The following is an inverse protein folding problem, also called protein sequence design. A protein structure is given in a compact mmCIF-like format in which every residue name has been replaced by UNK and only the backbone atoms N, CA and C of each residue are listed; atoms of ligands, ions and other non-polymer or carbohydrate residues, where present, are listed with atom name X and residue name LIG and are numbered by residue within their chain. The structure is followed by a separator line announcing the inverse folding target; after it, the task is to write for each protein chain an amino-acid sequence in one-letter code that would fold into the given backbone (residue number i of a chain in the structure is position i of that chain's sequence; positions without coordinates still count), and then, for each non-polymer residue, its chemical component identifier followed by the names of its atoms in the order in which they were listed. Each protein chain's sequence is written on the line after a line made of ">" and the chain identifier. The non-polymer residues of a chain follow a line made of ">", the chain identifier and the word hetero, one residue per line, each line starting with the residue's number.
data_IF_622635176320
#
_entry.id   IF_622635176320
#
_cell.length_a   1.000
_cell.length_b   1.000
_cell.length_c   1.000
_cell.angle_alpha   90.00
_cell.angle_beta   90.00
_cell.angle_gamma   90.00
#
_symmetry.space_group_name_H-M   'P 1'
#
loop_
_entity.id
_entity.type
_entity.pdbx_description
1 polymer ?
#
# COMPACT_ATOMS: atom_id res chain seq x y z
N UNK A 1 -9.32 -9.99 38.01
CA UNK A 1 -9.08 -10.18 36.31
C UNK A 1 -10.13 -10.66 35.53
N UNK A 2 -10.27 -10.36 34.01
CA UNK A 2 -11.29 -10.99 33.72
C UNK A 2 -10.50 -11.86 32.53
N UNK A 3 -11.28 -13.00 33.52
CA UNK A 3 -10.82 -14.82 32.66
C UNK A 3 -11.87 -15.29 31.36
N UNK A 4 -12.55 -14.36 30.72
CA UNK A 4 -14.07 -14.68 29.66
C UNK A 4 -12.60 -14.70 28.50
N UNK A 5 -11.53 -14.05 28.56
CA UNK A 5 -10.76 -13.92 27.16
C UNK A 5 -9.87 -13.77 27.19
N UNK A 6 -8.34 -14.73 26.76
CA UNK A 6 -7.22 -14.39 26.37
C UNK A 6 -6.77 -13.19 26.99
N UNK A 7 -5.50 -13.33 27.37
CA UNK A 7 -4.81 -11.94 27.59
C UNK A 7 -3.27 -11.88 26.71
N UNK A 8 -3.25 -11.18 26.09
CA UNK A 8 -1.93 -11.08 25.45
C UNK A 8 -0.81 -9.37 25.58
N UNK A 9 0.21 -9.64 25.27
CA UNK A 9 1.52 -8.89 25.66
C UNK A 9 1.84 -9.10 24.23
N UNK A 10 2.86 -7.40 23.43
CA UNK A 10 3.56 -7.17 22.91
C UNK A 10 4.51 -6.95 23.04
N UNK A 11 5.75 -7.92 22.78
CA UNK A 11 6.84 -7.80 22.80
C UNK A 11 7.59 -6.94 22.12
N UNK A 12 7.89 -5.74 22.80
CA UNK A 12 8.97 -4.83 21.78
C UNK A 12 10.84 -5.53 21.48
N UNK A 13 11.07 -6.47 22.82
CA UNK A 13 11.86 -6.84 22.75
C UNK A 13 12.29 -8.52 22.75
N UNK A 14 11.77 -9.20 22.33
CA UNK A 14 11.47 -11.13 21.93
C UNK A 14 12.74 -12.02 23.32
N UNK A 15 13.69 -11.28 22.79
CA UNK A 15 15.24 -11.81 23.24
C UNK A 15 14.97 -11.84 24.33
N UNK A 16 15.25 -10.44 25.27
CA UNK A 16 14.89 -9.88 26.62
C UNK A 16 13.63 -10.70 27.56
N UNK A 17 12.54 -10.39 26.51
CA UNK A 17 11.01 -10.88 27.32
C UNK A 17 11.02 -12.69 27.54
N UNK A 18 12.04 -13.03 26.66
CA UNK A 18 12.16 -14.88 27.15
C UNK A 18 12.72 -14.83 28.48
N UNK A 19 13.79 -14.02 29.01
CA UNK A 19 14.76 -14.39 30.00
C UNK A 19 14.11 -13.59 31.46
N UNK A 20 12.76 -13.13 30.92
CA UNK A 20 12.12 -12.12 31.85
C UNK A 20 10.77 -12.91 32.48
N UNK A 21 10.47 -14.71 31.91
CA UNK A 21 9.57 -14.90 32.01
C UNK A 21 7.92 -14.15 31.43
N UNK A 22 8.28 -13.08 31.09
CA UNK A 22 7.35 -12.21 30.60
C UNK A 22 5.90 -13.11 29.61
N UNK A 23 6.27 -13.92 28.51
CA UNK A 23 5.58 -14.51 27.77
C UNK A 23 4.83 -15.29 28.33
N UNK A 24 4.96 -16.28 29.50
CA UNK A 24 4.42 -16.88 30.29
C UNK A 24 3.34 -16.57 31.09
N UNK A 25 3.26 -15.34 31.86
CA UNK A 25 2.47 -14.32 32.03
C UNK A 25 1.00 -14.42 31.26
N UNK A 26 1.51 -14.29 29.73
CA UNK A 26 0.17 -14.03 28.70
C UNK A 26 -0.22 -15.22 28.07
N UNK A 27 -1.73 -15.34 27.59
CA UNK A 27 -2.14 -16.47 26.70
C UNK A 27 -1.50 -16.78 25.14
N UNK A 28 -1.19 -15.43 24.70
CA UNK A 28 -0.73 -15.04 23.82
C UNK A 28 0.25 -14.39 23.45
N UNK A 29 1.45 -14.70 22.86
CA UNK A 29 2.40 -13.51 22.84
C UNK A 29 2.53 -12.61 21.61
N UNK A 30 2.28 -11.76 21.64
CA UNK A 30 3.14 -10.51 20.61
C UNK A 30 4.13 -10.25 20.26
N UNK A 31 4.89 -10.61 19.11
CA UNK A 31 5.78 -9.83 18.63
C UNK A 31 6.06 -8.67 17.59
N UNK A 32 6.98 -7.70 18.09
CA UNK A 32 7.11 -6.55 17.53
C UNK A 32 8.12 -6.67 16.70
N UNK A 33 8.45 -6.33 15.33
CA UNK A 33 9.20 -6.53 14.62
C UNK A 33 10.40 -7.43 14.25
N UNK A 34 10.18 -8.99 14.79
CA UNK A 34 10.92 -10.13 15.54
C UNK A 34 10.36 -10.87 14.42
N UNK A 35 10.15 -11.06 13.65
CA UNK A 35 9.57 -12.20 12.45
C UNK A 35 10.98 -13.23 12.11
N UNK A 36 12.32 -12.69 12.42
CA UNK A 36 12.88 -13.79 11.74
C UNK A 36 13.16 -15.02 13.50
N UNK A 37 12.80 -14.74 14.51
CA UNK A 37 12.62 -15.02 15.81
C UNK A 37 11.51 -16.12 15.88
N UNK A 38 10.25 -16.13 14.82
CA UNK A 38 9.18 -16.94 14.80
C UNK A 38 9.48 -18.86 14.73
N UNK A 39 10.51 -19.12 14.01
CA UNK A 39 10.88 -20.63 13.55
C UNK A 39 11.46 -20.98 14.88
N UNK A 40 12.38 -20.01 15.80
CA UNK A 40 13.65 -20.90 16.45
C UNK A 40 12.38 -20.84 18.08
N UNK A 41 11.75 -19.73 18.24
CA UNK A 41 10.54 -19.50 19.50
C UNK A 41 9.70 -20.73 19.34
N UNK A 42 9.48 -20.77 18.35
CA UNK A 42 8.48 -22.31 17.82
C UNK A 42 8.87 -23.33 18.29
N UNK A 43 10.25 -23.57 18.06
CA UNK A 43 11.08 -25.15 18.23
C UNK A 43 11.34 -24.56 19.75
N UNK A 44 11.81 -23.84 20.50
CA UNK A 44 12.28 -23.70 21.59
C UNK A 44 10.61 -23.65 22.86
N UNK A 45 9.53 -23.14 22.31
CA UNK A 45 8.09 -22.77 23.45
C UNK A 45 7.23 -23.35 22.43
N UNK A 46 7.02 -24.61 22.17
CA UNK A 46 6.22 -25.55 21.40
C UNK A 46 4.57 -25.17 21.11
N UNK A 47 4.37 -24.60 22.95
CA UNK A 47 2.75 -24.66 23.23
C UNK A 47 2.61 -22.97 23.16
N UNK A 48 3.55 -22.09 22.83
CA UNK A 48 3.88 -20.59 22.67
C UNK A 48 2.42 -20.36 21.65
N UNK A 49 1.34 -19.59 21.79
CA UNK A 49 0.67 -18.96 20.38
C UNK A 49 1.62 -18.04 20.27
N UNK A 50 1.72 -18.02 18.95
CA UNK A 50 2.48 -16.75 18.67
C UNK A 50 1.67 -16.05 17.31
N UNK A 51 1.91 -14.09 17.32
CA UNK A 51 1.41 -13.33 16.26
C UNK A 51 2.10 -12.50 16.27
N UNK A 52 2.16 -11.62 14.87
CA UNK A 52 3.18 -10.34 14.63
C UNK A 52 2.15 -9.03 15.64
N UNK A 53 2.58 -8.74 16.74
CA UNK A 53 1.32 -8.07 17.17
C UNK A 53 1.88 -6.02 16.68
N UNK A 54 2.88 -6.15 16.03
CA UNK A 54 3.49 -5.04 15.36
C UNK A 54 4.29 -5.32 14.16
N UNK A 55 3.98 -5.34 13.02
CA UNK A 55 5.34 -5.76 11.18
C UNK A 55 4.78 -4.58 10.63
N UNK A 56 5.87 -4.60 10.12
CA UNK A 56 5.99 -3.83 8.55
C UNK A 56 5.12 -4.19 8.04
N UNK A 57 4.98 -3.45 6.72
CA UNK A 57 4.15 -3.68 5.36
C UNK A 57 4.71 -4.44 4.51
N UNK A 58 6.14 -4.51 4.70
CA UNK A 58 6.94 -5.27 3.61
C UNK A 58 6.36 -7.03 3.19
N UNK A 59 7.11 -7.37 2.02
CA UNK A 59 6.79 -8.50 1.83
C UNK A 59 7.33 -10.09 2.52
N UNK A 60 8.52 -9.55 3.27
CA UNK A 60 9.34 -10.63 3.94
C UNK A 60 8.32 -10.65 5.18
N UNK A 61 7.76 -9.32 5.96
CA UNK A 61 7.07 -9.56 7.10
C UNK A 61 5.47 -10.51 6.13
N UNK A 62 5.03 -9.88 5.27
CA UNK A 62 3.93 -11.46 4.89
C UNK A 62 3.94 -12.85 5.00
N UNK A 63 5.13 -13.02 3.96
CA UNK A 63 5.85 -14.35 3.81
C UNK A 63 6.29 -15.05 5.28
N UNK A 64 7.08 -14.13 6.58
CA UNK A 64 6.87 -14.62 7.81
C UNK A 64 5.63 -15.02 8.38
N UNK A 65 4.48 -14.83 7.47
CA UNK A 65 3.45 -15.47 7.75
C UNK A 65 2.62 -16.08 7.34
N UNK A 66 2.23 -16.00 6.17
CA UNK A 66 1.85 -16.51 5.30
C UNK A 66 2.26 -18.15 5.31
N UNK A 67 3.32 -18.16 5.20
CA UNK A 67 3.97 -19.46 5.25
C UNK A 67 4.36 -20.17 6.44
N UNK A 68 3.57 -19.60 7.55
CA UNK A 68 3.49 -20.39 8.85
C UNK A 68 2.87 -20.91 9.30
N UNK A 69 2.41 -22.13 9.33
CA UNK A 69 0.70 -22.70 10.22
C UNK A 69 0.84 -21.81 12.00
N UNK A 70 2.28 -22.21 12.44
CA UNK A 70 1.79 -21.55 14.07
C UNK A 70 1.68 -20.19 14.38
N UNK A 71 1.67 -19.50 13.14
CA UNK A 71 1.43 -18.03 13.28
C UNK A 71 -0.31 -17.57 12.53
N UNK A 72 -0.71 -17.34 13.71
CA UNK A 72 -2.05 -17.20 13.20
C UNK A 72 -2.47 -15.78 12.74
N UNK A 73 -1.53 -14.50 12.97
CA UNK A 73 -1.66 -13.08 12.25
C UNK A 73 -1.02 -12.44 12.49
N UNK A 74 -0.90 -11.14 11.80
CA UNK A 74 -0.43 -9.86 11.83
C UNK A 74 -0.85 -8.91 12.22
N UNK A 75 -0.69 -7.52 12.82
CA UNK A 75 -1.10 -6.47 12.24
C UNK A 75 0.06 -5.37 12.11
N UNK A 76 -0.18 -4.37 11.38
CA UNK A 76 1.21 -3.78 10.51
C UNK A 76 0.39 -2.66 11.05
N UNK A 77 1.77 -1.61 11.44
CA UNK A 77 1.94 -0.73 11.87
C UNK A 77 2.56 0.27 10.57
N UNK A 78 0.89 1.33 10.17
CA UNK A 78 0.38 1.23 10.43
C UNK A 78 -0.73 1.25 9.65
N UNK A 79 -2.18 0.65 10.15
CA UNK A 79 -3.17 1.08 9.18
C UNK A 79 -3.33 2.08 8.20
N UNK A 80 -3.69 3.41 9.27
CA UNK A 80 -4.23 4.67 8.61
C UNK A 80 -2.67 5.86 9.20
N UNK A 81 -2.61 6.64 8.11
CA UNK A 81 -1.49 7.65 8.68
C UNK A 81 -2.28 8.41 9.63
N UNK A 82 -1.36 8.60 10.84
CA UNK A 82 -1.79 9.33 12.06
C UNK A 82 -1.41 10.40 12.64
N UNK A 83 -1.77 11.74 13.56
CA UNK A 83 -1.46 13.04 14.00
C UNK A 83 -0.37 12.45 15.54
N UNK A 84 0.35 12.77 15.23
CA UNK A 84 1.50 12.12 16.46
C UNK A 84 2.97 11.69 16.31
N UNK A 85 3.33 11.56 17.01
CA UNK A 85 4.89 10.39 16.69
C UNK A 85 5.42 10.68 15.54
N UNK A 86 5.36 12.05 15.15
CA UNK A 86 6.28 12.60 14.34
C UNK A 86 7.92 13.30 14.94
N UNK A 87 8.16 13.12 13.51
CA UNK A 87 9.60 13.46 14.15
C UNK A 87 10.07 14.74 14.12
N UNK A 88 11.07 15.67 13.52
CA UNK A 88 11.24 16.90 13.58
C UNK A 88 10.33 17.79 13.48
N UNK A 89 9.92 18.77 13.75
CA UNK A 89 9.45 19.84 13.47
C UNK A 89 9.70 20.58 11.79
N UNK A 90 9.13 20.79 11.04
CA UNK A 90 7.21 20.79 11.35
C UNK A 90 6.28 19.63 10.54
N UNK A 91 7.20 18.38 10.78
CA UNK A 91 6.56 16.93 10.72
C UNK A 91 5.22 17.46 11.90
N UNK A 92 4.05 16.75 11.82
CA UNK A 92 2.73 16.51 12.87
C UNK A 92 2.80 15.01 12.74
N UNK A 93 2.51 14.39 11.84
CA UNK A 93 2.10 12.99 11.95
C UNK A 93 3.03 11.88 11.59
N UNK A 94 2.54 11.02 11.69
CA UNK A 94 3.41 9.31 11.23
C UNK A 94 2.90 9.23 9.60
N UNK A 95 3.31 8.94 8.49
CA UNK A 95 3.13 9.03 7.62
C UNK A 95 3.18 7.36 7.04
N UNK A 96 2.81 6.44 8.14
CA UNK A 96 3.82 4.83 7.57
C UNK A 96 2.41 3.52 7.08
N UNK A 97 0.99 5.02 7.13
CA UNK A 97 0.08 3.96 6.87
C UNK A 97 -0.16 3.40 5.36
N UNK A 98 -0.84 2.54 5.28
CA UNK A 98 -1.13 1.81 4.03
C UNK A 98 -2.37 2.72 3.64
N UNK A 99 -3.28 3.65 4.65
CA UNK A 99 -4.55 4.45 3.75
C UNK A 99 -4.07 6.03 4.66
N UNK A 100 -4.33 7.04 3.57
CA UNK A 100 -3.94 8.41 4.25
C UNK A 100 -4.72 8.73 5.33
N UNK A 101 -4.51 10.10 6.16
CA UNK A 101 -5.54 11.06 6.95
C UNK A 101 -6.89 11.15 6.36
N UNK A 102 -7.03 10.77 4.98
CA UNK A 102 -8.75 10.91 4.47
C UNK A 102 -9.01 9.19 4.48
N UNK A 103 -8.42 8.20 4.71
CA UNK A 103 -8.48 6.69 4.43
C UNK A 103 -8.33 6.33 3.00
N UNK A 104 -7.74 7.14 2.12
CA UNK A 104 -7.39 7.19 0.48
C UNK A 104 -6.17 5.91 0.62
N UNK A 105 -6.67 4.89 0.06
CA UNK A 105 -5.51 4.03 -0.09
C UNK A 105 -3.98 5.06 -0.71
N UNK A 106 -3.02 4.04 -0.06
CA UNK A 106 -1.86 4.84 -0.55
C UNK A 106 -1.46 4.02 -1.28
N UNK A 107 -0.41 3.84 -2.13
CA UNK A 107 0.14 3.26 -2.80
C UNK A 107 0.85 1.59 -2.37
N UNK A 108 1.75 2.12 -1.06
CA UNK A 108 1.80 0.78 -0.12
C UNK A 108 0.23 -0.33 0.04
N UNK A 109 -1.00 0.72 0.30
CA UNK A 109 -1.72 -0.28 0.39
C UNK A 109 -2.16 -0.61 -0.75
N UNK A 110 -2.22 -0.23 -1.62
CA UNK A 110 -2.40 -1.10 -3.02
C UNK A 110 -1.42 -2.40 -3.38
N UNK A 111 -0.26 -2.16 -2.84
CA UNK A 111 0.93 -2.87 -2.96
C UNK A 111 0.41 -4.13 -2.10
N UNK A 112 -0.09 -3.89 -0.79
CA UNK A 112 -0.30 -4.65 0.60
C UNK A 112 -1.87 -5.32 0.19
N UNK A 113 -2.97 -4.86 -0.62
CA UNK A 113 -4.01 -5.49 -1.20
C UNK A 113 -3.72 -6.70 -2.22
N UNK A 114 -2.83 -6.23 -3.19
CA UNK A 114 -2.72 -7.08 -3.90
C UNK A 114 -1.93 -8.79 -3.29
N UNK A 115 -1.61 -8.58 -2.30
CA UNK A 115 -0.76 -9.84 -1.41
C UNK A 115 -2.37 -10.56 -0.40
N UNK A 116 -3.12 -9.48 -0.10
CA UNK A 116 -3.86 -9.89 0.89
C UNK A 116 -5.31 -10.59 0.13
N UNK A 117 -5.75 -9.89 -1.15
CA UNK A 117 -6.96 -9.98 -2.02
C UNK A 117 -7.13 -11.48 -2.59
N UNK A 118 -8.17 -12.00 -2.28
CA UNK A 118 -8.72 -13.29 -3.04
C UNK A 118 -9.06 -12.77 -4.19
N UNK A 119 -10.11 -11.86 -4.58
CA UNK A 119 -10.47 -11.49 -5.95
C UNK A 119 -8.90 -10.50 -6.45
N UNK A 120 -9.12 -10.76 -7.82
CA UNK A 120 -8.20 -10.14 -8.70
C UNK A 120 -8.07 -9.04 -8.22
N UNK A 121 -6.43 -8.05 -8.11
CA UNK A 121 -6.92 -6.55 -8.06
C UNK A 121 -5.28 -6.55 -8.63
N UNK A 122 -5.17 -4.86 -9.66
CA UNK A 122 -4.18 -4.69 -10.40
C UNK A 122 -4.13 -3.31 -10.05
N UNK A 123 -3.31 -2.52 -9.81
CA UNK A 123 -2.54 -1.62 -9.31
C UNK A 123 -1.20 -1.37 -10.10
N UNK A 124 -0.99 0.27 -11.11
CA UNK A 124 0.04 0.64 -11.36
C UNK A 124 0.31 2.08 -11.14
N UNK A 125 1.86 1.91 -10.76
CA UNK A 125 2.26 3.33 -9.95
C UNK A 125 3.67 3.70 -11.23
N UNK A 126 3.99 4.65 -10.77
CA UNK A 126 4.81 5.28 -11.65
C UNK A 126 6.06 6.03 -10.66
N UNK A 127 7.66 6.12 -11.36
CA UNK A 127 8.49 7.11 -10.93
C UNK A 127 9.45 6.83 -11.87
N UNK A 128 10.51 8.23 -12.33
CA UNK A 128 11.20 8.30 -12.68
C UNK A 128 12.42 7.39 -12.60
N UNK A 129 13.21 6.54 -13.56
CA UNK A 129 14.37 5.57 -13.34
C UNK A 129 15.23 6.05 -12.98
N UNK A 130 15.99 5.37 -11.66
CA UNK A 130 17.26 5.75 -11.34
C UNK A 130 18.11 4.73 -11.43
N UNK A 131 18.86 5.49 -12.20
CA UNK A 131 20.28 4.83 -11.91
C UNK A 131 21.06 4.50 -10.97
N UNK A 132 21.80 4.05 -9.86
CA UNK A 132 22.70 4.24 -8.76
C UNK A 132 23.79 4.72 -9.56
N UNK A 133 24.60 5.32 -9.25
CA UNK A 133 25.85 5.99 -9.79
C UNK A 133 26.97 4.57 -9.69
N UNK A 134 26.93 4.03 -8.43
CA UNK A 134 28.16 2.99 -8.62
C UNK A 134 27.99 1.54 -8.57
N UNK A 135 26.81 1.01 -8.96
CA UNK A 135 25.89 -0.14 -8.88
C UNK A 135 24.62 -0.14 -9.67
N UNK A 136 24.85 0.36 -10.92
CA UNK A 136 24.02 0.68 -12.04
C UNK A 136 22.92 -0.48 -12.19
N UNK A 137 23.60 -2.05 -11.71
CA UNK A 137 23.04 -3.18 -12.09
C UNK A 137 21.87 -3.48 -10.86
N UNK A 138 21.75 -2.45 -9.94
CA UNK A 138 20.90 -2.81 -8.72
C UNK A 138 19.23 -1.99 -9.63
N UNK A 139 18.66 -2.91 -9.53
CA UNK A 139 16.74 -1.78 -10.18
C UNK A 139 16.20 -1.90 -8.52
N UNK A 140 16.09 -0.75 -8.52
CA UNK A 140 15.10 -0.30 -7.67
C UNK A 140 13.41 -0.40 -7.77
N UNK A 141 12.59 -0.85 -7.00
CA UNK A 141 11.71 -1.05 -6.31
C UNK A 141 11.09 -0.60 -5.95
N UNK A 142 10.25 0.18 -5.91
CA UNK A 142 9.22 0.77 -4.70
C UNK A 142 7.83 0.09 -4.78
N UNK A 143 7.50 0.01 -3.32
CA UNK A 143 5.95 -0.60 -3.15
C UNK A 143 5.07 0.91 -2.81
N UNK A 144 5.50 1.64 -3.33
CA UNK A 144 5.24 3.13 -2.95
C UNK A 144 5.18 3.65 -4.03
N UNK A 145 5.03 3.66 -5.05
CA UNK A 145 5.16 4.10 -6.40
C UNK A 145 3.53 4.56 -6.56
N UNK A 146 3.27 6.18 -6.93
CA UNK A 146 1.82 6.86 -6.89
C UNK A 146 1.78 6.83 -8.23
N UNK A 147 0.12 6.99 -8.51
CA UNK A 147 -0.76 6.80 -9.80
C UNK A 147 -0.19 8.18 -10.63
N UNK A 148 0.79 8.07 -11.33
CA UNK A 148 1.06 9.60 -11.88
C UNK A 148 1.45 9.48 -13.20
N UNK A 149 0.74 9.78 -14.12
CA UNK A 149 1.19 9.69 -15.55
C UNK A 149 1.40 11.20 -16.26
N UNK A 150 2.31 11.96 -15.33
CA UNK A 150 2.98 13.28 -15.82
C UNK A 150 4.33 13.54 -15.83
N UNK A 151 4.87 13.80 -17.26
CA UNK A 151 6.54 13.53 -16.91
C UNK A 151 7.00 14.65 -18.27
N UNK A 152 8.08 14.69 -18.26
CA UNK A 152 8.49 15.01 -19.43
C UNK A 152 8.17 13.76 -20.88
N UNK A 153 8.25 14.81 -22.18
CA UNK A 153 8.30 14.07 -23.17
C UNK A 153 9.40 13.24 -23.06
N UNK A 154 9.58 11.64 -23.68
CA UNK A 154 10.26 10.99 -23.45
C UNK A 154 11.14 10.67 -22.62
N UNK A 155 11.05 11.23 -21.44
CA UNK A 155 11.63 10.76 -19.99
C UNK A 155 11.70 9.30 -19.58
N UNK A 156 12.48 8.02 -19.41
CA UNK A 156 12.51 6.97 -18.82
C UNK A 156 11.61 6.64 -17.90
N UNK A 157 10.89 6.12 -17.71
CA UNK A 157 9.41 6.17 -16.60
C UNK A 157 9.45 4.69 -16.15
N UNK A 158 9.67 3.92 -14.68
CA UNK A 158 9.51 2.85 -14.27
C UNK A 158 8.16 2.83 -13.80
N UNK A 159 7.30 1.90 -14.92
CA UNK A 159 6.07 1.24 -14.21
C UNK A 159 5.79 0.50 -13.72
N UNK A 160 5.69 0.54 -12.33
CA UNK A 160 5.54 -0.85 -11.72
C UNK A 160 3.76 -1.27 -11.15
N UNK A 161 3.82 -2.44 -11.41
CA UNK A 161 2.45 -3.11 -11.13
C UNK A 161 2.57 -4.15 -10.09
N UNK A 162 1.68 -3.66 -8.87
CA UNK A 162 1.42 -4.61 -7.98
C UNK A 162 -0.19 -5.56 -8.11
N UNK A 163 -0.07 -6.84 -8.15
CA UNK A 163 -1.18 -7.60 -8.78
C UNK A 163 -1.13 -9.00 -8.43
N UNK A 164 -2.26 -9.45 -8.00
CA UNK A 164 -2.14 -11.39 -7.01
C UNK A 164 -2.19 -11.96 -8.49
N UNK A 165 -2.31 -11.60 -9.91
CA UNK A 165 -2.72 -12.05 -11.17
C UNK A 165 -0.96 -12.55 -11.19
N UNK A 166 -0.94 -14.03 -11.91
CA UNK A 166 0.20 -14.56 -12.51
C UNK A 166 1.25 -13.98 -13.32
N UNK A 167 0.49 -13.32 -13.88
CA UNK A 167 1.01 -12.04 -14.78
C UNK A 167 0.95 -10.73 -15.26
N UNK A 168 1.19 -10.20 -15.59
CA UNK A 168 0.71 -9.01 -16.08
C UNK A 168 1.60 -8.36 -17.50
N UNK A 169 0.17 -7.42 -18.12
CA UNK A 169 0.67 -6.61 -19.67
C UNK A 169 0.83 -5.48 -18.99
N UNK A 170 1.57 -4.23 -20.08
CA UNK A 170 1.40 -2.71 -19.75
C UNK A 170 1.35 -2.42 -21.02
N UNK A 171 -0.21 -1.52 -21.43
CA UNK A 171 -0.56 -1.00 -22.73
C UNK A 171 -0.53 0.47 -22.18
N UNK A 172 -0.11 1.70 -23.28
CA UNK A 172 0.44 3.09 -23.82
C UNK A 172 -0.79 3.52 -25.11
N UNK A 173 -2.01 4.11 -24.40
CA UNK A 173 -3.05 4.39 -25.37
C UNK A 173 -3.58 3.19 -26.11
N UNK A 174 -3.83 1.65 -25.90
CA UNK A 174 -4.20 0.91 -26.32
C UNK A 174 -3.33 0.12 -26.83
N UNK A 175 -2.47 0.59 -26.98
CA UNK A 175 -1.24 -0.29 -27.79
C UNK A 175 -0.13 -0.83 -26.20
N UNK A 176 0.26 -2.44 -26.77
CA UNK A 176 1.09 -2.88 -25.86
C UNK A 176 2.27 -1.98 -25.82
N UNK A 177 2.96 -1.70 -24.78
CA UNK A 177 4.14 -1.00 -24.19
C UNK A 177 4.57 -1.81 -23.57
N UNK A 178 4.70 -2.92 -22.71
CA UNK A 178 5.27 -3.59 -22.10
C UNK A 178 4.89 -5.40 -22.43
N UNK A 179 6.04 -5.97 -22.63
CA UNK A 179 6.00 -7.14 -22.61
C UNK A 179 5.26 -7.58 -21.61
N UNK A 180 4.43 -9.03 -21.71
CA UNK A 180 3.91 -9.98 -20.48
C UNK A 180 5.01 -10.51 -19.80
N UNK A 181 4.54 -10.18 -18.66
CA UNK A 181 5.72 -10.59 -17.72
C UNK A 181 5.81 -11.21 -15.95
N UNK A 182 6.14 -12.72 -15.87
CA UNK A 182 5.46 -13.19 -14.82
C UNK A 182 4.97 -12.70 -13.01
N UNK A 183 4.53 -12.65 -12.66
CA UNK A 183 4.37 -12.22 -11.10
C UNK A 183 5.98 -12.81 -10.41
N UNK A 184 6.75 -11.46 -9.70
CA UNK A 184 8.07 -11.97 -8.83
C UNK A 184 7.84 -11.95 -7.74
N UNK A 185 7.93 -13.33 -7.33
CA UNK A 185 7.99 -13.71 -5.71
C UNK A 185 8.72 -12.74 -5.27
N UNK A 186 10.25 -12.72 -5.45
CA UNK A 186 10.89 -12.09 -4.82
C UNK A 186 10.89 -10.88 -4.24
N UNK A 187 10.09 -9.96 -5.28
CA UNK A 187 9.87 -9.03 -4.98
C UNK A 187 8.59 -8.07 -4.60
N UNK A 188 7.60 -9.47 -5.31
CA UNK A 188 6.43 -8.64 -5.26
C UNK A 188 5.75 -7.93 -6.44
N UNK A 189 6.66 -7.38 -7.24
CA UNK A 189 6.47 -6.79 -8.01
C UNK A 189 6.83 -6.55 -9.70
N UNK A 190 5.81 -6.85 -10.45
CA UNK A 190 6.32 -6.79 -11.81
C UNK A 190 6.41 -4.88 -12.29
N UNK A 191 7.37 -5.06 -13.28
CA UNK A 191 7.50 -3.74 -13.69
C UNK A 191 8.70 -3.81 -14.77
N UNK A 192 8.36 -1.64 -15.81
CA UNK A 192 9.12 -1.71 -17.13
C UNK A 192 9.29 -0.55 -16.94
N UNK A 193 10.25 -0.71 -17.88
CA UNK A 193 11.12 0.90 -18.32
C UNK A 193 10.64 1.56 -19.31
N UNK A 194 9.70 2.30 -19.73
CA UNK A 194 9.01 2.99 -20.71
C UNK A 194 9.77 4.35 -20.66
N UNK A 195 9.65 4.86 -21.96
CA UNK A 195 9.62 6.28 -22.30
C UNK A 195 8.56 7.44 -22.07
N UNK A 196 8.07 7.96 -21.06
CA UNK A 196 6.97 8.78 -20.86
C UNK A 196 6.02 9.47 -22.41
N UNK A 197 5.35 8.88 -22.67
CA UNK A 197 4.07 9.65 -23.64
C UNK A 197 2.73 9.89 -23.30
N UNK A 198 2.19 10.99 -23.30
CA UNK A 198 1.06 11.56 -22.87
C UNK A 198 -0.08 10.54 -23.33
N UNK A 199 -1.92 10.59 -22.81
CA UNK A 199 -1.88 9.20 -22.87
C UNK A 199 -2.78 8.96 -21.79
N UNK A 200 -3.00 7.41 -21.75
CA UNK A 200 -3.83 6.58 -21.18
C UNK A 200 -2.60 5.37 -21.12
N UNK A 201 -2.00 5.22 -19.85
CA UNK A 201 -1.24 4.71 -19.05
C UNK A 201 -2.10 2.95 -18.87
N UNK A 202 -1.95 1.63 -18.98
CA UNK A 202 -3.00 0.55 -18.25
C UNK A 202 -2.33 -0.42 -18.10
N UNK A 203 -2.43 -1.01 -17.23
CA UNK A 203 -1.65 -2.74 -16.62
C UNK A 203 -2.62 -3.39 -16.31
N UNK A 204 -2.54 -4.77 -16.85
CA UNK A 204 -3.56 -5.60 -16.77
C UNK A 204 -2.96 -6.44 -16.29
N UNK A 205 -3.31 -7.13 -15.07
CA UNK A 205 -3.56 -8.47 -14.46
C UNK A 205 -3.75 -9.81 -15.22
N UNK A 206 -3.18 -10.67 -15.63
CA UNK A 206 -3.56 -11.62 -16.63
C UNK A 206 -3.53 -13.06 -15.96
N UNK A 207 -4.35 -14.22 -16.43
CA UNK A 207 -4.32 -15.72 -16.02
C UNK A 207 -2.81 -16.02 -17.12
N UNK A 208 -2.72 -16.88 -16.98
CA UNK A 208 -1.77 -18.13 -17.33
C UNK A 208 -1.77 -18.12 -19.15
N UNK A 209 -3.44 -17.83 -19.73
CA UNK A 209 -3.59 -18.11 -21.05
C UNK A 209 -3.23 -17.01 -21.90
N UNK A 210 -3.19 -15.62 -20.68
CA UNK A 210 -3.25 -13.93 -20.92
C UNK A 210 -4.60 -13.05 -20.78
N UNK A 211 -5.46 -13.83 -20.85
CA UNK A 211 -6.75 -12.64 -20.36
C UNK A 211 -6.53 -12.02 -18.96
N UNK A 212 -7.33 -11.12 -19.26
CA UNK A 212 -7.07 -10.04 -18.17
C UNK A 212 -7.89 -10.03 -17.42
N UNK A 213 -7.78 -10.61 -15.94
CA UNK A 213 -8.45 -10.66 -14.59
C UNK A 213 -8.83 -9.43 -13.96
N UNK A 214 -7.88 -8.42 -13.89
CA UNK A 214 -8.40 -7.23 -13.45
C UNK A 214 -7.28 -6.07 -13.93
N UNK A 215 -7.62 -4.85 -14.02
CA UNK A 215 -6.74 -3.86 -14.46
C UNK A 215 -6.84 -2.10 -13.74
N UNK A 216 -5.49 -1.53 -14.15
CA UNK A 216 -5.57 -0.03 -13.63
C UNK A 216 -5.57 1.00 -14.54
N UNK A 217 -5.79 1.93 -14.51
CA UNK A 217 -5.47 3.07 -15.94
C UNK A 217 -5.15 4.19 -15.02
N UNK A 218 -4.00 4.78 -15.58
CA UNK A 218 -3.89 6.44 -15.08
C UNK A 218 -3.75 7.22 -16.53
N UNK A 219 -3.89 8.16 -16.32
CA UNK A 219 -3.95 9.50 -17.90
C UNK A 219 -3.33 10.44 -17.61
N UNK A 220 -2.65 11.22 -18.25
CA UNK A 220 -1.77 11.81 -18.13
C UNK A 220 -3.10 13.45 -18.44
N UNK A 221 -2.96 14.34 -17.04
CA UNK A 221 -3.97 15.38 -16.81
C UNK A 221 -2.97 16.58 -17.57
N UNK A 222 -4.52 17.22 -17.74
CA UNK A 222 -4.24 18.96 -18.67
C UNK A 222 -4.12 19.64 -17.65
N UNK A 223 -4.38 21.18 -17.85
CA UNK A 223 -4.21 22.24 -16.97
C UNK A 223 -5.60 22.05 -15.69
N UNK A 224 -5.41 22.36 -14.54
CA UNK A 224 -6.76 22.93 -13.81
C UNK A 224 -7.80 23.39 -14.25
N UNK A 225 -8.66 22.99 -14.85
CA UNK A 225 -10.17 23.50 -15.24
C UNK A 225 -11.46 23.48 -14.33
N UNK A 226 -11.35 22.78 -13.44
CA UNK A 226 -12.68 22.79 -12.53
C UNK A 226 -12.33 21.63 -11.29
N UNK A 227 -13.01 21.85 -9.91
CA UNK A 227 -13.48 21.43 -9.08
C UNK A 227 -14.48 20.53 -9.30
N UNK A 228 -14.50 19.19 -9.05
CA UNK A 228 -15.38 18.30 -8.72
C UNK A 228 -14.97 18.02 -7.11
N UNK A 229 -16.82 17.92 -6.39
CA UNK A 229 -17.06 17.34 -5.12
C UNK A 229 -17.90 16.46 -5.20
N UNK A 230 -17.50 15.12 -4.45
CA UNK A 230 -18.20 13.93 -4.30
C UNK A 230 -18.51 13.61 -2.79
N UNK A 231 -19.92 14.31 -2.42
CA UNK A 231 -20.29 13.49 -0.74
C UNK A 231 -20.52 12.15 -1.07
N UNK A 232 -19.78 11.28 -0.09
CA UNK A 232 -20.37 10.02 0.39
C UNK A 232 -21.76 9.69 0.63
N UNK A 233 -22.60 10.56 1.53
CA UNK A 233 -24.09 10.23 1.42
C UNK A 233 -24.45 11.92 0.93
N UNK A 234 -25.61 11.95 0.55
CA UNK A 234 -26.05 13.15 0.63
C UNK A 234 -27.30 13.27 1.69
N UNK A 235 -27.88 12.27 2.11
CA UNK A 235 -29.10 12.22 3.11
C UNK A 235 -27.96 12.41 4.79
N UNK A 236 -28.44 13.47 5.68
CA UNK A 236 -27.76 12.84 6.84
C UNK A 236 -28.97 12.51 8.30
N UNK A 237 -28.98 11.60 8.73
CA UNK A 237 -30.15 10.91 9.70
C UNK A 237 -29.25 11.08 10.62
N UNK A 238 -30.23 11.94 11.96
CA UNK A 238 -29.48 11.81 13.48
C UNK A 238 -28.94 12.67 13.47
N UNK A 239 -28.48 13.04 14.85
CA UNK A 239 -27.53 13.93 15.43
C UNK A 239 -26.57 13.84 15.42
N UNK A 240 -25.57 12.88 14.93
CA UNK A 240 -24.21 12.53 15.15
C UNK A 240 -24.09 12.21 13.17
N UNK A 241 -24.83 12.07 12.64
CA UNK A 241 -24.44 12.12 11.08
C UNK A 241 -23.66 12.97 10.50
N UNK A 242 -22.90 12.45 9.88
CA UNK A 242 -21.75 13.23 8.96
C UNK A 242 -21.55 12.30 7.50
N UNK A 243 -21.01 13.31 6.95
CA UNK A 243 -20.94 13.25 5.33
C UNK A 243 -19.18 13.60 5.23
N UNK A 244 -18.83 12.69 4.37
CA UNK A 244 -17.70 12.92 3.87
C UNK A 244 -17.60 13.69 2.10
N UNK A 245 -17.09 14.51 2.15
CA UNK A 245 -17.15 15.07 0.60
C UNK A 245 -15.20 15.19 0.42
N UNK A 246 -15.33 14.44 -1.31
CA UNK A 246 -14.10 14.35 -1.71
C UNK A 246 -14.00 15.70 -2.47
N UNK A 247 -13.06 16.29 -2.17
CA UNK A 247 -12.78 17.53 -3.19
C UNK A 247 -11.33 17.44 -4.59
N UNK A 248 -11.48 16.97 -5.75
CA UNK A 248 -10.64 17.13 -6.43
C UNK A 248 -10.59 18.32 -7.53
N UNK A 249 -9.31 18.81 -8.07
CA UNK A 249 -8.93 19.22 -9.24
C UNK A 249 -9.05 18.65 -10.15
N UNK A 250 -9.45 19.13 -11.34
CA UNK A 250 -9.41 18.14 -12.40
C UNK A 250 -9.75 18.96 -14.23
N UNK A 251 -8.98 18.38 -15.20
CA UNK A 251 -8.56 18.88 -16.19
C UNK A 251 -10.24 19.44 -17.01
N UNK A 252 -10.06 19.58 -18.23
CA UNK A 252 -11.25 20.07 -19.19
C UNK A 252 -12.45 18.41 -19.44
N UNK A 253 -11.08 17.35 -19.17
CA UNK A 253 -11.47 16.46 -20.04
C UNK A 253 -12.24 15.16 -18.48
N UNK A 254 -11.80 16.05 -17.40
CA UNK A 254 -12.45 14.96 -16.02
C UNK A 254 -11.42 14.48 -15.26
N UNK A 255 -10.17 14.73 -15.97
CA UNK A 255 -8.93 13.99 -15.01
C UNK A 255 -8.53 14.95 -14.27
N UNK A 256 -7.70 14.03 -12.83
CA UNK A 256 -7.81 14.86 -11.81
C UNK A 256 -6.21 14.56 -12.03
N UNK A 257 -6.38 16.38 -11.21
CA UNK A 257 -4.70 16.99 -11.80
C UNK A 257 -4.10 16.90 -10.28
N UNK A 258 -3.42 15.30 -10.31
CA UNK A 258 -3.06 14.85 -8.93
C UNK A 258 -1.70 15.99 -8.41
N UNK A 259 -1.14 16.84 -9.13
CA UNK A 259 0.05 17.70 -9.10
C UNK A 259 -0.25 18.89 -8.87
N UNK A 260 -1.41 18.85 -9.08
CA UNK A 260 -2.27 20.56 -8.76
C UNK A 260 -1.75 21.27 -7.54
N UNK A 261 -1.38 22.40 -7.08
CA UNK A 261 -1.42 22.79 -6.23
C UNK A 261 -2.66 24.29 -6.14
N UNK A 262 -3.49 24.46 -6.40
CA UNK A 262 -4.88 24.93 -6.25
C UNK A 262 -5.35 25.45 -5.17
N UNK A 263 -5.27 26.65 -4.73
CA UNK A 263 -5.79 26.67 -3.30
C UNK A 263 -7.67 26.53 -3.67
N UNK A 264 -7.92 26.07 -2.42
CA UNK A 264 -8.96 25.92 -2.65
C UNK A 264 -10.05 26.29 -1.56
N UNK A 265 -11.05 26.99 -1.22
CA UNK A 265 -12.01 27.48 -0.24
C UNK A 265 -13.17 27.11 0.08
N UNK A 266 -13.65 26.43 1.26
CA UNK A 266 -14.62 25.36 1.20
C UNK A 266 -15.57 27.10 2.32
N UNK A 267 -16.58 26.86 1.97
CA UNK A 267 -17.77 27.26 3.24
C UNK A 267 -18.47 26.38 3.26
N UNK A 268 -19.44 26.54 4.80
CA UNK A 268 -20.51 25.77 5.09
C UNK A 268 -21.63 26.77 5.33
N UNK A 269 -23.15 26.62 4.82
CA UNK A 269 -23.87 27.00 5.07
C UNK A 269 -24.82 26.75 5.31
N UNK A 270 -25.95 26.72 6.59
CA UNK A 270 -27.06 25.98 7.30
C UNK A 270 -26.72 25.11 8.21
N UNK A 271 -25.59 25.08 9.06
CA UNK A 271 -25.24 24.38 9.81
C UNK A 271 -26.03 24.27 11.37
#
# INVERSE_FOLDING_TARGET
>A
VDTSRPVTGALAGVVMSNETEYPDAVDVVGYNYTENRYDQDHATYPDRIIYGSETGSGLDAWYAVRDKDFIFGQFIWTGTDYLGESGRWPSRGLYTGLLDFGSFPKPRGHFRASLWCENPVTYAGTYPVYVHPKHPEHVFLSPDAWDIWNYDEGQNIRVVCYTNAPQARLLLNGRVAGEMKPYDEKTGIIYWDIPFRAGELRAEGCDKEGNALSSYSIRTSGRPYAIRATADRTILSGDRATAHITVEVVDEEGTVVKLGDNEITCTVEGA
#
